data_IF_129926488702
#
_entry.id   IF_129926488702
#
_cell.length_a   1.000
_cell.length_b   1.000
_cell.length_c   1.000
_cell.angle_alpha   90.00
_cell.angle_beta   90.00
_cell.angle_gamma   90.00
#
_symmetry.space_group_name_H-M   'P 1'
#
loop_
_entity.id
_entity.type
_entity.pdbx_description
1 polymer ?
#
# COMPACT_ATOMS: atom_id res chain seq x y z
N UNK A 1 6.09 -23.34 11.90
CA UNK A 1 6.56 -23.13 10.92
C UNK A 1 7.45 -21.60 10.69
N UNK A 2 6.75 -20.19 11.35
CA UNK A 2 7.85 -19.45 11.78
C UNK A 2 8.95 -19.79 12.09
N UNK A 3 9.02 -20.17 13.22
CA UNK A 3 10.30 -20.40 13.99
C UNK A 3 11.36 -21.22 13.28
N UNK A 4 10.69 -22.25 12.39
CA UNK A 4 11.96 -22.37 11.21
C UNK A 4 11.95 -22.32 9.97
N UNK A 5 11.58 -21.29 9.30
CA UNK A 5 11.04 -20.38 8.23
C UNK A 5 11.04 -19.13 7.77
N UNK A 6 11.34 -18.38 9.32
CA UNK A 6 10.96 -17.24 9.52
C UNK A 6 11.52 -16.06 8.63
N UNK A 7 12.85 -16.02 8.06
CA UNK A 7 13.57 -15.47 6.80
C UNK A 7 13.54 -16.40 5.28
N UNK A 8 12.96 -16.79 5.38
CA UNK A 8 12.73 -17.49 3.94
C UNK A 8 11.64 -16.73 3.29
N UNK A 9 11.17 -17.23 1.88
CA UNK A 9 10.14 -17.23 1.13
C UNK A 9 9.01 -18.02 1.71
N UNK A 10 9.02 -19.07 2.42
CA UNK A 10 7.75 -19.90 2.88
C UNK A 10 7.74 -19.00 4.15
N UNK A 11 8.70 -18.90 5.25
CA UNK A 11 8.28 -17.54 6.43
C UNK A 11 7.29 -16.06 5.90
N UNK A 12 7.60 -15.74 4.86
CA UNK A 12 7.20 -14.36 4.41
C UNK A 12 6.08 -14.50 3.87
N UNK A 13 5.68 -16.05 3.14
CA UNK A 13 4.29 -16.40 2.50
C UNK A 13 3.66 -16.34 3.44
N UNK A 14 4.07 -17.33 4.63
CA UNK A 14 2.82 -17.71 5.97
C UNK A 14 2.39 -16.42 6.82
N UNK A 15 3.75 -15.89 6.79
CA UNK A 15 3.64 -14.31 7.65
C UNK A 15 2.04 -13.17 6.62
N UNK A 16 2.22 -12.72 5.73
CA UNK A 16 1.39 -12.30 4.56
C UNK A 16 0.10 -12.85 5.08
N UNK A 17 0.08 -14.06 5.08
CA UNK A 17 -1.42 -14.92 5.21
C UNK A 17 -2.00 -14.72 6.59
N UNK A 18 -1.24 -13.82 7.63
CA UNK A 18 -1.79 -13.79 9.26
C UNK A 18 -2.28 -12.85 9.00
N UNK A 19 -3.71 -12.21 9.70
CA UNK A 19 -4.47 -11.24 9.43
C UNK A 19 -4.38 -10.57 10.71
N UNK A 20 -4.35 -9.36 10.65
CA UNK A 20 -4.05 -8.42 11.86
C UNK A 20 -4.67 -8.32 13.08
N UNK A 21 -3.97 -8.48 14.31
CA UNK A 21 -4.89 -8.24 15.07
C UNK A 21 -5.80 -7.05 15.49
N UNK A 22 -6.70 -6.94 15.97
CA UNK A 22 -7.17 -5.70 16.21
C UNK A 22 -7.34 -5.30 18.21
N UNK A 23 -6.69 -4.50 18.86
CA UNK A 23 -6.39 -4.69 19.94
C UNK A 23 -7.80 -3.75 20.27
N UNK A 24 -8.18 -3.99 21.95
CA UNK A 24 -9.01 -3.44 22.70
C UNK A 24 -9.03 -2.17 22.36
N UNK A 25 -10.40 -1.70 22.13
CA UNK A 25 -10.44 -0.43 22.51
C UNK A 25 -11.17 0.45 23.34
N UNK A 26 -10.23 1.33 23.65
CA UNK A 26 -9.94 1.99 25.06
C UNK A 26 -10.87 3.48 25.07
N UNK A 27 -12.17 3.51 24.71
CA UNK A 27 -12.94 4.94 25.18
C UNK A 27 -12.20 5.59 25.74
N UNK A 28 -11.53 7.36 25.49
CA UNK A 28 -11.66 8.01 26.23
C UNK A 28 -12.92 9.04 26.90
N UNK A 29 -12.69 8.99 28.33
CA UNK A 29 -13.78 9.48 29.14
C UNK A 29 -15.13 10.14 28.50
N UNK A 30 -14.79 10.96 27.94
CA UNK A 30 -14.83 12.45 27.03
C UNK A 30 -15.90 11.71 26.18
N UNK A 31 -15.64 10.98 25.32
CA UNK A 31 -16.19 10.37 24.08
C UNK A 31 -18.01 10.62 24.08
N UNK A 32 -18.32 11.06 23.25
CA UNK A 32 -20.11 11.05 23.80
C UNK A 32 -20.68 9.91 23.08
N UNK A 33 -19.74 9.83 21.82
CA UNK A 33 -20.45 8.50 21.16
C UNK A 33 -19.17 7.37 20.56
N UNK A 34 -19.44 6.64 21.80
CA UNK A 34 -18.41 5.48 21.81
C UNK A 34 -18.56 4.48 20.80
N UNK A 35 -19.66 3.99 20.29
CA UNK A 35 -20.07 3.29 19.03
C UNK A 35 -19.37 4.11 17.24
N UNK A 36 -19.28 4.97 16.83
CA UNK A 36 -18.71 5.81 16.59
C UNK A 36 -16.98 6.54 16.31
N UNK A 37 -16.66 6.62 17.65
CA UNK A 37 -15.04 6.50 18.12
C UNK A 37 -14.59 5.28 17.70
N UNK A 38 -15.43 3.81 18.11
CA UNK A 38 -14.32 2.49 17.85
C UNK A 38 -14.53 2.30 16.26
N UNK A 39 -15.41 2.28 15.58
CA UNK A 39 -15.29 2.56 14.19
C UNK A 39 -14.33 3.08 13.85
N UNK A 40 -14.04 4.58 13.99
CA UNK A 40 -13.18 5.73 13.65
C UNK A 40 -11.82 4.83 13.84
N UNK A 41 -11.61 4.59 15.29
CA UNK A 41 -10.40 3.94 15.58
C UNK A 41 -10.14 2.57 14.87
N UNK A 42 -11.00 1.69 14.50
CA UNK A 42 -10.79 0.10 14.24
C UNK A 42 -10.75 0.62 12.66
N UNK A 43 -11.18 1.51 11.67
CA UNK A 43 -10.93 1.85 10.62
C UNK A 43 -9.14 2.83 10.75
N UNK A 44 -9.24 3.44 11.63
CA UNK A 44 -7.87 4.02 11.16
C UNK A 44 -7.19 3.07 11.24
N UNK A 45 -6.75 2.17 12.35
CA UNK A 45 -5.64 0.76 12.91
C UNK A 45 -5.47 -0.21 12.31
N UNK A 46 -6.84 -0.46 11.31
CA UNK A 46 -6.54 -1.21 10.06
C UNK A 46 -6.30 -0.65 8.63
N UNK A 47 -6.60 0.52 8.67
CA UNK A 47 -5.74 1.40 7.75
C UNK A 47 -4.43 1.18 7.94
N UNK A 48 -3.65 1.62 9.11
CA UNK A 48 -2.24 1.80 8.83
C UNK A 48 -1.49 0.48 9.04
N UNK A 49 -2.14 -0.61 9.74
CA UNK A 49 -1.73 -1.89 9.93
C UNK A 49 -1.42 -3.03 8.76
N UNK A 50 -2.66 -2.55 8.29
CA UNK A 50 -3.27 -4.20 7.11
C UNK A 50 -2.34 -4.70 6.18
N UNK A 51 -1.21 -3.87 6.24
CA UNK A 51 -0.04 -4.18 5.15
C UNK A 51 1.64 -4.69 6.13
N UNK A 52 0.92 -4.59 7.20
CA UNK A 52 2.26 -4.85 8.14
C UNK A 52 2.91 -6.26 8.13
N UNK A 53 2.29 -7.05 7.96
CA UNK A 53 2.44 -8.35 7.39
C UNK A 53 3.23 -8.96 6.54
N UNK A 54 3.25 -7.82 5.64
CA UNK A 54 3.42 -8.12 4.17
C UNK A 54 4.55 -7.31 3.87
N UNK A 55 5.80 -7.93 3.46
CA UNK A 55 7.18 -7.30 3.45
C UNK A 55 7.14 -6.88 1.61
N UNK A 56 6.82 -5.57 1.23
CA UNK A 56 6.73 -4.99 -0.03
C UNK A 56 7.97 -5.29 -0.71
N UNK A 57 8.97 -5.24 0.23
CA UNK A 57 10.17 -5.05 -0.22
C UNK A 57 10.75 -6.60 -1.04
N UNK A 58 10.13 -7.75 -0.60
CA UNK A 58 10.99 -8.23 -1.26
C UNK A 58 10.04 -9.28 -2.47
N UNK A 59 11.19 -9.46 -3.75
CA UNK A 59 10.77 -9.88 -5.14
C UNK A 59 9.92 -11.35 -5.45
N UNK A 60 10.57 -11.94 -4.28
CA UNK A 60 10.32 -13.56 -4.25
C UNK A 60 8.85 -13.57 -3.87
N UNK A 61 8.18 -13.05 -2.82
CA UNK A 61 6.57 -12.97 -2.24
C UNK A 61 6.00 -12.32 -3.40
N UNK A 62 6.42 -11.48 -3.88
CA UNK A 62 5.95 -10.46 -5.02
C UNK A 62 5.28 -11.69 -6.09
N UNK A 63 6.04 -12.26 -6.42
CA UNK A 63 5.69 -13.36 -7.11
C UNK A 63 4.42 -14.42 -7.12
N UNK A 64 4.47 -14.45 -5.77
CA UNK A 64 3.51 -15.25 -5.05
C UNK A 64 1.99 -15.00 -5.46
N UNK A 65 0.58 -15.45 -6.14
CA UNK A 65 -0.68 -14.88 -6.35
C UNK A 65 -1.23 -14.54 -4.84
N UNK A 66 -0.15 -13.88 -3.62
CA UNK A 66 -0.89 -13.55 -2.19
C UNK A 66 -1.32 -11.96 -2.13
N UNK A 67 -0.04 -11.36 -2.82
CA UNK A 67 0.37 -9.51 -2.53
C UNK A 67 -0.11 -8.78 -3.38
N UNK A 68 -0.57 -9.17 -5.02
CA UNK A 68 -1.31 -7.97 -5.41
C UNK A 68 -2.55 -8.61 -5.64
N UNK A 69 -3.62 -9.04 -4.97
CA UNK A 69 -4.90 -8.75 -4.47
C UNK A 69 -5.18 -8.52 -3.43
N UNK A 70 -3.97 -8.65 -2.27
CA UNK A 70 -4.17 -8.10 -0.95
C UNK A 70 -4.10 -6.48 -1.20
N UNK A 71 -2.95 -6.13 -1.67
CA UNK A 71 -2.72 -4.45 -2.11
C UNK A 71 -3.85 -3.99 -2.33
N UNK A 72 -4.24 -4.13 -4.11
CA UNK A 72 -5.65 -4.39 -4.25
C UNK A 72 -6.94 -3.88 -3.47
N UNK A 73 -7.29 -5.15 -2.62
CA UNK A 73 -8.15 -5.18 -2.31
C UNK A 73 -8.41 -3.87 -0.77
N UNK A 74 -6.95 -3.78 -0.47
CA UNK A 74 -6.68 -2.51 0.60
C UNK A 74 -7.21 -1.30 -0.42
N UNK A 75 -6.29 -0.84 -1.38
CA UNK A 75 -6.57 -0.19 -1.92
C UNK A 75 -8.32 0.87 -2.55
N UNK A 76 -8.71 -0.74 -2.71
CA UNK A 76 -9.83 0.09 -3.75
C UNK A 76 -11.37 -0.86 -2.56
N UNK A 77 -10.76 -1.24 -1.70
CA UNK A 77 -11.84 -1.33 -0.35
C UNK A 77 -11.86 -1.04 0.83
N UNK A 78 -10.49 -1.05 1.63
CA UNK A 78 -10.26 -0.58 2.53
C UNK A 78 -9.96 0.77 3.22
N UNK A 79 -10.08 1.61 2.74
CA UNK A 79 -9.87 2.83 2.43
C UNK A 79 -10.55 3.72 2.28
N UNK A 80 -10.77 5.08 2.37
CA UNK A 80 -11.41 5.92 1.71
C UNK A 80 -11.21 6.05 0.26
N UNK A 81 -11.72 6.26 -0.59
CA UNK A 81 -11.67 6.92 -1.96
C UNK A 81 -11.80 8.34 -2.28
N UNK A 82 -10.59 8.41 -1.78
CA UNK A 82 -9.69 10.47 -2.14
C UNK A 82 -8.85 10.51 -2.46
N UNK A 83 -8.40 11.20 -2.92
CA UNK A 83 -7.26 11.27 -3.70
C UNK A 83 -5.96 11.59 -2.55
N UNK A 84 -6.32 12.43 -1.59
CA UNK A 84 -5.42 12.28 -0.64
C UNK A 84 -4.91 11.29 0.07
N UNK A 85 -6.08 10.65 0.57
CA UNK A 85 -6.30 9.10 1.43
C UNK A 85 -5.51 8.29 0.70
N UNK A 86 -5.80 8.08 -0.63
CA UNK A 86 -4.92 7.31 -1.60
C UNK A 86 -3.38 7.53 -1.74
N UNK A 87 -3.25 8.66 -1.86
CA UNK A 87 -1.51 9.64 -2.49
C UNK A 87 -1.18 9.21 -1.11
N UNK A 88 -1.52 9.10 0.42
CA UNK A 88 -1.05 8.86 1.69
C UNK A 88 0.01 7.12 1.51
N UNK A 89 -1.45 6.35 1.11
CA UNK A 89 -1.54 5.19 1.17
C UNK A 89 -0.53 4.50 0.22
N UNK A 90 -0.75 5.52 -0.75
CA UNK A 90 0.38 4.56 -1.91
C UNK A 90 1.80 5.31 -1.75
N UNK A 91 2.17 5.87 -0.66
CA UNK A 91 3.43 6.65 -0.67
C UNK A 91 3.57 5.60 -0.22
N UNK A 92 2.92 5.06 1.09
CA UNK A 92 3.24 4.07 2.20
C UNK A 92 4.07 2.40 1.87
N UNK A 93 3.26 2.17 0.37
CA UNK A 93 3.80 1.24 -0.20
C UNK A 93 4.66 1.40 -0.73
N UNK A 94 4.92 1.98 -1.62
CA UNK A 94 6.13 2.85 -2.56
C UNK A 94 7.81 2.87 -1.98
N UNK A 95 7.51 3.71 -0.29
CA UNK A 95 8.66 3.79 0.33
C UNK A 95 8.96 2.32 1.23
N UNK A 96 8.14 1.66 1.48
CA UNK A 96 8.32 0.16 2.07
C UNK A 96 9.14 -0.89 0.58
N UNK A 97 8.58 -0.48 -0.19
CA UNK A 97 9.32 -1.31 -1.27
C UNK A 97 10.41 -0.79 -1.96
N UNK A 98 10.67 0.25 -2.13
CA UNK A 98 12.06 1.16 -2.06
C UNK A 98 12.95 0.73 -1.73
N UNK A 99 13.23 0.00 -0.83
CA UNK A 99 14.52 -1.05 0.06
C UNK A 99 15.23 -1.97 -1.26
N UNK A 100 14.23 -2.17 -2.18
CA UNK A 100 14.97 -2.80 -3.50
C UNK A 100 14.18 -2.44 -4.59
N UNK A 101 15.12 -2.33 -5.56
CA UNK A 101 15.22 -2.04 -6.26
C UNK A 101 13.62 -2.39 -7.60
N UNK A 102 13.74 -3.69 -7.60
CA UNK A 102 13.01 -4.73 -8.66
C UNK A 102 11.34 -4.72 -8.00
N UNK A 103 11.02 -4.36 -6.85
CA UNK A 103 9.55 -4.19 -6.16
C UNK A 103 9.16 -3.05 -6.25
N UNK A 104 10.59 -2.05 -5.84
CA UNK A 104 9.93 -0.80 -6.17
C UNK A 104 9.56 -0.53 -7.74
N UNK A 105 9.93 -0.99 -8.52
CA UNK A 105 9.94 -0.41 -9.78
C UNK A 105 8.75 -1.03 -10.35
N UNK A 106 8.34 -2.31 -9.76
CA UNK A 106 7.14 -2.86 -10.00
C UNK A 106 5.62 -2.52 -9.14
N UNK A 107 6.01 -1.87 -8.50
CA UNK A 107 4.75 -0.91 -7.20
C UNK A 107 4.66 0.46 -8.32
N UNK A 108 5.74 1.12 -8.73
CA UNK A 108 5.93 2.43 -8.97
C UNK A 108 5.00 2.32 -10.53
N UNK A 109 5.63 1.22 -11.35
CA UNK A 109 5.14 1.20 -12.61
C UNK A 109 3.51 0.99 -12.36
N UNK A 110 3.04 -0.38 -11.67
CA UNK A 110 1.46 -1.16 -11.26
C UNK A 110 0.36 0.35 -10.72
N UNK A 111 0.91 1.38 -10.02
CA UNK A 111 0.19 1.99 -8.93
C UNK A 111 -0.27 3.21 -10.37
N UNK A 112 0.56 3.33 -10.84
CA UNK A 112 0.94 4.62 -11.91
C UNK A 112 -0.37 4.27 -12.99
N UNK A 113 -0.10 2.74 -13.40
CA UNK A 113 -1.38 2.63 -14.60
C UNK A 113 -2.49 2.23 -13.87
N UNK A 114 -2.64 1.49 -12.72
CA UNK A 114 -3.93 1.87 -12.01
C UNK A 114 -4.51 3.01 -12.04
N UNK A 115 -3.72 4.40 -11.75
CA UNK A 115 -4.88 5.44 -11.55
C UNK A 115 -5.02 5.95 -12.86
N UNK A 116 -3.63 5.90 -13.51
CA UNK A 116 -3.85 6.55 -15.35
C UNK A 116 -5.20 6.12 -15.74
N UNK A 117 -6.06 4.49 -15.96
CA UNK A 117 -6.75 4.02 -16.26
C UNK A 117 -7.89 3.88 -15.36
N UNK A 118 -8.08 4.38 -14.34
CA UNK A 118 -9.29 4.57 -13.44
C UNK A 118 -9.95 5.42 -13.92
N UNK A 119 -11.40 4.85 -13.85
CA UNK A 119 -12.76 5.66 -14.69
C UNK A 119 -13.16 6.45 -13.47
N UNK A 120 -12.55 6.07 -12.41
CA UNK A 120 -13.23 6.56 -11.32
C UNK A 120 -13.03 8.44 -10.87
N UNK A 121 -13.94 8.90 -10.90
CA UNK A 121 -13.69 10.58 -10.34
C UNK A 121 -12.99 10.99 -9.81
N UNK A 122 -11.76 11.63 -10.13
CA UNK A 122 -10.55 12.57 -9.41
C UNK A 122 -9.52 11.72 -8.69
N UNK A 123 -9.59 10.15 -9.32
CA UNK A 123 -8.35 9.48 -9.36
C UNK A 123 -6.76 10.07 -10.42
N UNK A 124 -7.38 10.87 -11.16
CA UNK A 124 -6.31 11.60 -11.56
C UNK A 124 -5.50 12.16 -11.01
N UNK A 125 -5.77 12.65 -9.87
CA UNK A 125 -4.91 13.11 -8.82
C UNK A 125 -4.04 12.28 -8.28
N UNK A 126 -4.56 11.29 -8.11
CA UNK A 126 -3.67 9.78 -7.53
C UNK A 126 -2.39 9.74 -8.59
N UNK A 127 -2.83 9.55 -9.77
CA UNK A 127 -1.95 9.02 -10.87
C UNK A 127 -0.60 10.70 -10.78
N UNK A 128 -1.33 11.82 -10.81
CA UNK A 128 -0.29 13.17 -10.98
C UNK A 128 0.77 12.76 -9.89
N UNK A 129 0.26 12.74 -8.41
CA UNK A 129 1.02 12.84 -7.36
C UNK A 129 2.23 11.51 -7.56
N UNK A 130 1.94 10.44 -7.89
CA UNK A 130 3.01 9.31 -8.25
C UNK A 130 3.86 9.53 -9.21
N UNK A 131 3.45 10.52 -10.48
CA UNK A 131 3.61 10.70 -11.38
C UNK A 131 5.02 12.29 -10.73
N UNK A 132 4.77 12.90 -10.12
CA UNK A 132 5.60 14.19 -9.55
C UNK A 132 6.55 13.75 -8.64
N UNK A 133 5.96 12.69 -7.87
CA UNK A 133 6.66 12.96 -6.67
C UNK A 133 7.74 11.50 -6.83
N UNK A 134 7.73 10.33 -7.55
CA UNK A 134 8.40 9.59 -8.07
C UNK A 134 9.18 9.24 -9.42
N UNK A 135 8.36 9.72 -10.63
CA UNK A 135 9.12 9.61 -12.02
C UNK A 135 9.67 11.09 -12.37
N UNK A 136 8.97 12.21 -11.68
CA UNK A 136 9.60 13.35 -12.10
C UNK A 136 10.53 14.27 -11.13
N UNK A 137 10.50 13.88 -10.28
CA UNK A 137 11.34 13.74 -8.69
C UNK A 137 12.79 13.00 -9.40
N UNK A 138 13.18 12.11 -10.19
CA UNK A 138 14.53 11.16 -10.91
C UNK A 138 14.39 10.08 -9.49
N UNK A 139 13.07 9.48 -9.05
CA UNK A 139 13.35 8.12 -8.07
C UNK A 139 13.13 7.01 -8.68
N UNK A 140 13.62 7.11 -10.23
CA UNK A 140 12.92 6.04 -11.33
C UNK A 140 13.78 5.97 -12.36
N UNK A 141 15.28 5.72 -12.00
CA UNK A 141 16.62 6.12 -13.19
C UNK A 141 16.43 4.98 -14.18
N UNK A 142 15.26 4.22 -14.51
CA UNK A 142 15.05 3.07 -15.63
C UNK A 142 13.96 3.45 -16.36
N UNK A 143 13.98 4.92 -16.58
CA UNK A 143 13.08 5.74 -17.08
C UNK A 143 13.59 6.18 -18.22
N UNK A 144 13.26 6.63 -19.65
CA UNK A 144 14.25 7.31 -20.12
C UNK A 144 13.04 8.95 -20.03
N UNK A 145 13.91 10.00 -21.06
CA UNK A 145 13.63 11.33 -20.62
C UNK A 145 12.07 11.42 -22.26
N UNK A 146 12.10 10.63 -22.80
CA UNK A 146 10.67 10.51 -23.86
C UNK A 146 10.10 10.07 -22.95
N UNK A 147 9.77 8.78 -22.44
CA UNK A 147 8.24 8.30 -20.94
C UNK A 147 8.41 9.74 -20.19
N UNK A 148 9.42 10.35 -19.70
CA UNK A 148 8.75 11.18 -18.70
C UNK A 148 8.37 12.69 -19.42
N UNK A 149 8.61 12.75 -20.42
CA UNK A 149 7.72 14.01 -21.29
C UNK A 149 6.66 13.71 -21.66
N UNK A 150 5.92 12.45 -21.79
CA UNK A 150 4.72 12.18 -21.76
C UNK A 150 3.77 12.29 -20.60
N UNK A 151 4.31 12.30 -19.76
CA UNK A 151 3.72 12.27 -18.14
C UNK A 151 3.58 13.71 -17.96
#
# INVERSE_FOLDING_TARGET
MLEKHGNDVLGEFVRATIPIALPDFQPAPTVKNVDSARWMWSYTYNSEHYLDNINLASSSLLRTPLVLPKVNHFLDKMILQIPDTLNKYCDKILERAYLNTKTFRFWTSYLLNKYQSSEIIGMDAVFVHIADKYYLAGRTPWVDEEFLSKL
#
